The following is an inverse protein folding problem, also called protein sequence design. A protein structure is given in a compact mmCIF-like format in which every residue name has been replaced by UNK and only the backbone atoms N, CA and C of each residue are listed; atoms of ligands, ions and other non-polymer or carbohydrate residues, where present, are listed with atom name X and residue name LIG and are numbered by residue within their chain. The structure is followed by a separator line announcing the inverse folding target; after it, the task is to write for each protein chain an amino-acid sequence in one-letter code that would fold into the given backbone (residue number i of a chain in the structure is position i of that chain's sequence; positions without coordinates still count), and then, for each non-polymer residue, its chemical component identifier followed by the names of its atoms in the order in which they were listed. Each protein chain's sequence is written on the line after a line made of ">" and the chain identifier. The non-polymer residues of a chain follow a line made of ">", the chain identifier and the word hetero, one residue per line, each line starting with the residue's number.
data_IF_970669777054
#
_entry.id   IF_970669777054
#
_cell.length_a   1.000
_cell.length_b   1.000
_cell.length_c   1.000
_cell.angle_alpha   90.00
_cell.angle_beta   90.00
_cell.angle_gamma   90.00
#
_symmetry.space_group_name_H-M   'P 1'
#
loop_
_entity.id
_entity.type
_entity.pdbx_description
1 polymer ?
#
# COMPACT_ATOMS: atom_id res chain seq x y z
N UNK A 1 14.02 4.43 -16.24
CA UNK A 1 13.80 2.35 -16.04
C UNK A 1 12.76 2.25 -16.23
N UNK A 2 12.54 0.87 -16.70
CA UNK A 2 11.03 0.45 -16.93
C UNK A 2 10.69 -0.12 -15.61
N UNK A 3 9.08 -0.15 -15.52
CA UNK A 3 8.10 -0.86 -14.40
C UNK A 3 8.49 -2.24 -14.02
N UNK A 4 9.61 -2.37 -12.89
CA UNK A 4 9.84 -3.49 -12.56
C UNK A 4 8.29 -4.51 -12.14
N UNK A 5 7.87 -5.84 -12.94
CA UNK A 5 6.19 -6.25 -12.84
C UNK A 5 6.64 -7.48 -12.37
N UNK A 6 5.34 -8.53 -12.44
CA UNK A 6 5.43 -9.72 -12.13
C UNK A 6 6.40 -10.70 -13.62
N UNK A 7 5.91 -9.86 -14.25
CA UNK A 7 6.19 -10.35 -15.80
C UNK A 7 8.02 -10.46 -16.18
N UNK A 8 8.75 -9.48 -15.12
CA UNK A 8 9.99 -9.38 -15.00
C UNK A 8 10.66 -10.23 -13.76
N UNK A 9 9.94 -10.70 -13.06
CA UNK A 9 10.08 -12.03 -12.28
C UNK A 9 9.95 -11.58 -10.44
N UNK A 10 9.93 -10.00 -10.50
CA UNK A 10 8.86 -9.69 -9.08
C UNK A 10 7.87 -9.84 -8.64
N UNK A 11 7.73 -10.65 -7.36
CA UNK A 11 6.60 -10.78 -6.98
C UNK A 11 6.15 -9.53 -6.47
N UNK A 12 4.43 -9.59 -6.45
CA UNK A 12 3.44 -8.67 -6.23
C UNK A 12 3.83 -8.20 -4.55
N UNK A 13 4.14 -6.45 -4.58
CA UNK A 13 4.27 -6.17 -3.41
C UNK A 13 3.33 -6.27 -2.27
N UNK A 14 2.13 -6.13 -2.91
CA UNK A 14 0.80 -6.11 -2.44
C UNK A 14 0.70 -7.38 -0.92
N UNK A 15 1.07 -8.60 -1.47
CA UNK A 15 0.63 -9.66 -1.21
C UNK A 15 1.61 -9.48 -0.01
N UNK A 16 1.05 -10.22 1.45
CA UNK A 16 1.23 -9.84 2.80
C UNK A 16 2.31 -11.39 2.57
N UNK A 17 1.87 -12.15 2.09
CA UNK A 17 3.13 -13.30 2.03
C UNK A 17 4.40 -13.40 1.51
N UNK A 18 4.25 -12.37 0.76
CA UNK A 18 5.82 -11.91 0.27
C UNK A 18 6.10 -11.60 1.46
N UNK A 19 5.70 -10.79 2.11
CA UNK A 19 6.09 -10.00 3.13
C UNK A 19 6.63 -10.46 4.49
N UNK A 20 5.38 -11.55 4.42
CA UNK A 20 5.50 -12.93 5.65
C UNK A 20 6.42 -13.39 5.76
N UNK A 21 7.11 -14.18 4.33
CA UNK A 21 7.94 -14.97 3.97
C UNK A 21 9.27 -14.79 2.97
N UNK A 22 9.80 -13.56 3.04
CA UNK A 22 10.42 -13.18 1.88
C UNK A 22 10.90 -11.69 2.79
N UNK A 23 10.38 -10.74 2.43
CA UNK A 23 10.90 -9.75 3.56
C UNK A 23 10.95 -9.06 4.49
N UNK A 24 10.44 -9.80 5.49
CA UNK A 24 10.33 -10.08 7.03
C UNK A 24 11.69 -10.57 7.74
N UNK A 25 11.81 -12.18 7.12
CA UNK A 25 12.92 -12.95 7.34
C UNK A 25 14.49 -12.22 6.94
N UNK A 26 13.76 -11.30 5.85
CA UNK A 26 15.26 -10.92 5.19
C UNK A 26 15.90 -9.22 6.40
N UNK A 27 14.23 -8.61 6.50
CA UNK A 27 15.00 -7.83 7.86
C UNK A 27 15.34 -8.18 9.10
N UNK A 28 14.64 -9.08 9.97
CA UNK A 28 15.12 -9.70 10.84
C UNK A 28 16.38 -10.73 10.94
N UNK A 29 16.97 -11.20 9.87
CA UNK A 29 18.32 -11.97 9.77
C UNK A 29 19.21 -10.08 9.89
N UNK A 30 19.16 -9.10 9.80
CA UNK A 30 19.97 -7.81 9.89
C UNK A 30 19.02 -7.56 11.18
N UNK A 31 18.58 -7.48 12.31
CA UNK A 31 17.65 -7.53 13.43
C UNK A 31 18.86 -7.66 14.46
N UNK A 32 18.78 -6.68 14.94
CA UNK A 32 19.87 -6.30 15.96
C UNK A 32 19.77 -5.31 17.17
N UNK A 33 20.04 -5.19 18.59
CA UNK A 33 19.72 -4.67 19.52
C UNK A 33 19.75 -3.38 19.46
N UNK A 34 20.21 -2.41 18.50
CA UNK A 34 20.15 -0.91 18.11
C UNK A 34 19.48 -0.30 17.42
N UNK A 35 18.14 -1.18 16.77
CA UNK A 35 17.28 -0.98 15.82
C UNK A 35 16.52 0.52 16.34
N UNK A 36 16.73 0.95 17.54
CA UNK A 36 15.89 2.28 18.26
C UNK A 36 17.17 3.52 18.11
N UNK A 37 18.12 3.31 17.61
CA UNK A 37 19.12 3.87 17.56
C UNK A 37 19.24 4.82 16.02
N UNK A 38 18.93 6.26 16.45
CA UNK A 38 19.07 6.93 14.78
C UNK A 38 20.62 6.62 14.32
N UNK A 39 20.62 6.00 13.09
CA UNK A 39 21.60 5.27 12.51
C UNK A 39 21.84 6.95 11.17
N UNK A 40 23.27 6.38 10.83
CA UNK A 40 23.72 8.12 9.54
C UNK A 40 23.22 7.12 8.49
N UNK A 41 23.23 8.17 7.05
CA UNK A 41 22.93 7.74 5.75
C UNK A 41 23.43 6.62 5.16
N UNK A 42 24.99 6.42 5.49
CA UNK A 42 25.85 5.60 5.39
C UNK A 42 25.79 4.48 5.52
N UNK A 43 25.37 4.50 6.65
CA UNK A 43 24.89 3.02 7.85
C UNK A 43 23.67 2.31 7.27
N UNK A 44 22.44 3.37 7.18
CA UNK A 44 20.73 3.11 6.41
C UNK A 44 21.48 2.07 4.65
N UNK A 45 21.88 2.98 3.96
CA UNK A 45 22.66 2.34 2.53
C UNK A 45 23.49 0.88 2.45
N UNK A 46 24.25 0.69 3.41
CA UNK A 46 25.07 -0.49 3.99
C UNK A 46 23.79 -1.32 4.31
N UNK A 47 22.56 -1.26 5.42
CA UNK A 47 21.63 -2.13 5.78
C UNK A 47 21.13 -2.72 4.99
N UNK A 48 20.52 -1.51 4.43
CA UNK A 48 19.38 -1.46 3.33
C UNK A 48 19.91 -2.47 2.02
N UNK A 49 21.27 -2.58 1.59
CA UNK A 49 22.03 -3.11 0.58
C UNK A 49 22.09 -4.70 1.09
N UNK A 50 22.26 -5.03 2.16
CA UNK A 50 22.34 -6.35 3.01
C UNK A 50 21.12 -6.74 2.98
N UNK A 51 20.02 -6.55 3.47
CA UNK A 51 18.49 -6.65 3.50
C UNK A 51 18.29 -6.99 2.06
N UNK A 52 18.21 -6.02 0.90
CA UNK A 52 17.97 -6.54 -0.45
C UNK A 52 18.50 -7.84 -1.03
N UNK A 53 19.78 -7.61 -0.67
CA UNK A 53 20.63 -9.15 -1.18
C UNK A 53 20.01 -10.60 -0.33
N UNK A 54 19.62 -10.33 0.58
CA UNK A 54 19.02 -11.38 1.64
C UNK A 54 17.40 -11.31 1.02
N UNK A 55 16.56 -10.35 0.64
CA UNK A 55 15.64 -10.63 -0.38
C UNK A 55 15.66 -11.66 -1.30
N UNK A 56 16.53 -11.21 -2.12
CA UNK A 56 16.67 -11.74 -3.77
C UNK A 56 17.58 -13.25 -3.46
N UNK A 57 18.10 -13.22 -2.39
CA UNK A 57 18.23 -14.83 -2.03
C UNK A 57 17.33 -15.50 -1.37
N UNK A 58 16.27 -15.03 -0.81
CA UNK A 58 15.14 -16.00 -0.12
C UNK A 58 14.37 -16.36 -1.44
N UNK A 59 14.28 -15.05 -2.55
CA UNK A 59 13.19 -15.01 -3.63
C UNK A 59 13.73 -16.51 -4.56
N UNK A 60 15.19 -16.18 -5.01
CA UNK A 60 16.02 -17.73 -5.54
C UNK A 60 15.70 -19.17 -4.89
N UNK A 61 16.05 -18.44 -3.55
CA UNK A 61 15.39 -20.74 -3.03
C UNK A 61 14.27 -21.04 -2.25
N UNK A 62 13.13 -19.97 -2.50
CA UNK A 62 11.86 -20.08 -2.57
C UNK A 62 10.84 -18.87 -3.24
N UNK A 63 10.68 -19.79 -4.42
CA UNK A 63 10.70 -18.95 -5.59
C UNK A 63 8.53 -19.14 -5.43
N UNK A 64 8.71 -17.58 -5.50
CA UNK A 64 7.04 -17.23 -5.29
C UNK A 64 6.33 -17.34 -7.28
N UNK A 65 5.45 -18.30 -6.73
CA UNK A 65 4.58 -18.58 -7.77
C UNK A 65 3.44 -18.03 -7.80
N UNK A 66 3.09 -16.77 -8.75
CA UNK A 66 2.36 -15.88 -9.13
C UNK A 66 0.60 -16.55 -9.96
N UNK A 67 -0.09 -16.71 -9.41
CA UNK A 67 -1.31 -17.44 -10.10
C UNK A 67 -2.19 -15.94 -10.46
N UNK A 68 -3.04 -15.83 -11.69
CA UNK A 68 -3.76 -15.17 -12.04
C UNK A 68 -5.25 -15.52 -12.14
N UNK A 69 -5.77 -15.04 -10.90
CA UNK A 69 -7.46 -14.65 -11.13
C UNK A 69 -8.21 -13.83 -11.34
N UNK A 70 -9.33 -14.04 -11.93
CA UNK A 70 -10.07 -12.94 -12.18
C UNK A 70 -11.10 -12.57 -11.41
N UNK A 71 -10.71 -11.37 -10.63
CA UNK A 71 -11.44 -10.90 -9.52
C UNK A 71 -12.84 -9.57 -10.14
N UNK A 72 -13.75 -9.86 -9.72
CA UNK A 72 -14.41 -8.28 -10.43
C UNK A 72 -14.55 -7.92 -8.79
N UNK A 73 -14.67 -6.41 -8.83
CA UNK A 73 -14.41 -5.59 -8.09
C UNK A 73 -16.03 -4.63 -8.32
N UNK A 74 -17.28 -4.95 -7.63
CA UNK A 74 -18.50 -4.59 -7.83
C UNK A 74 -18.84 -3.26 -7.01
N UNK A 75 -17.65 -3.06 -6.08
CA UNK A 75 -18.00 -1.69 -5.52
C UNK A 75 -18.79 -2.43 -3.69
N UNK A 76 -19.27 -3.06 -3.61
CA UNK A 76 -19.82 -3.86 -2.64
C UNK A 76 -19.30 -3.46 -1.25
N UNK A 77 -17.65 -3.90 -1.01
CA UNK A 77 -16.71 -3.70 -0.07
C UNK A 77 -16.65 -2.20 0.06
N UNK A 78 -16.44 -1.30 -0.66
CA UNK A 78 -16.76 0.37 -0.23
C UNK A 78 -17.65 0.44 0.32
N UNK A 79 -19.21 0.04 -0.71
CA UNK A 79 -20.16 0.46 0.04
C UNK A 79 -21.02 0.02 1.80
N UNK A 80 -20.15 -0.89 2.10
CA UNK A 80 -20.33 -1.70 2.88
C UNK A 80 -19.82 -1.14 4.04
N UNK A 81 -18.22 -0.67 3.99
CA UNK A 81 -17.09 0.30 4.99
C UNK A 81 -18.48 1.45 5.03
N UNK A 82 -18.53 2.17 3.89
CA UNK A 82 -18.87 3.44 3.91
C UNK A 82 -20.27 3.58 4.80
N UNK A 83 -21.21 2.12 4.99
CA UNK A 83 -22.54 1.96 5.89
C UNK A 83 -22.05 2.07 7.35
N UNK A 84 -21.14 1.58 7.35
CA UNK A 84 -20.65 1.15 9.30
C UNK A 84 -19.59 2.24 9.55
N UNK A 85 -20.03 3.32 10.17
CA UNK A 85 -19.68 4.70 11.21
C UNK A 85 -18.37 3.71 11.65
N UNK A 86 -18.84 2.84 12.36
CA UNK A 86 -17.35 2.44 13.49
C UNK A 86 -16.49 1.69 12.74
N UNK A 87 -16.77 0.32 11.52
CA UNK A 87 -15.70 0.15 10.88
C UNK A 87 -14.89 1.42 9.86
N UNK A 88 -15.51 2.48 9.64
CA UNK A 88 -14.94 3.31 8.65
C UNK A 88 -14.06 4.27 9.88
N UNK A 89 -14.46 4.33 10.95
CA UNK A 89 -13.78 5.12 11.62
C UNK A 89 -12.03 4.54 11.95
N UNK A 90 -12.14 2.75 12.69
CA UNK A 90 -11.34 2.32 12.63
C UNK A 90 -10.71 2.14 12.00
N UNK A 91 -10.65 1.86 10.52
CA UNK A 91 -9.93 2.10 9.20
C UNK A 91 -9.43 3.25 9.30
N UNK A 92 -9.58 4.16 9.22
CA UNK A 92 -9.45 5.49 8.95
C UNK A 92 -8.20 5.71 10.25
N UNK A 93 -8.49 5.35 11.56
CA UNK A 93 -7.64 5.67 12.47
C UNK A 93 -6.33 4.72 12.43
N UNK A 94 -6.70 3.51 11.63
CA UNK A 94 -5.29 2.66 11.61
C UNK A 94 -4.55 3.07 10.54
N UNK A 95 -5.23 3.78 9.53
CA UNK A 95 -4.40 3.61 7.96
C UNK A 95 -3.36 5.38 8.40
N UNK A 96 -4.05 5.70 9.55
CA UNK A 96 -3.07 7.36 9.99
C UNK A 96 -2.11 6.39 11.33
N UNK A 97 -1.69 5.94 12.16
CA UNK A 97 -1.19 5.45 13.01
C UNK A 97 0.30 4.93 12.53
N UNK A 98 0.41 4.80 11.08
CA UNK A 98 1.57 4.76 11.19
C UNK A 98 1.92 5.61 9.91
N UNK A 99 1.45 7.23 9.73
CA UNK A 99 1.49 7.49 8.83
C UNK A 99 2.70 8.82 9.62
N UNK A 100 3.89 9.45 9.01
CA UNK A 100 4.99 10.12 9.47
C UNK A 100 4.30 11.55 9.81
N UNK A 101 4.38 11.92 10.70
CA UNK A 101 3.22 13.59 10.74
C UNK A 101 4.72 14.69 12.00
N UNK A 102 4.06 15.84 11.36
CA UNK A 102 4.80 16.68 11.50
C UNK A 102 4.74 16.96 12.95
N UNK A 103 5.67 18.46 13.70
CA UNK A 103 5.72 18.46 15.12
C UNK A 103 4.00 18.77 15.63
N UNK A 104 2.83 18.83 14.83
CA UNK A 104 1.85 19.88 15.30
C UNK A 104 1.07 18.35 15.47
N UNK A 105 1.34 17.45 14.36
CA UNK A 105 0.74 15.85 14.53
C UNK A 105 -0.18 16.24 12.64
N UNK A 106 0.09 17.26 12.40
CA UNK A 106 -0.19 17.30 10.29
C UNK A 106 0.42 16.17 9.90
N UNK A 107 0.31 15.82 8.62
CA UNK A 107 0.48 14.76 7.72
C UNK A 107 0.40 15.37 6.46
N UNK A 108 1.37 15.26 5.29
CA UNK A 108 1.03 15.38 4.03
C UNK A 108 -0.16 14.63 3.36
N UNK A 109 -1.03 15.17 2.29
CA UNK A 109 -1.24 14.48 1.20
C UNK A 109 -0.61 13.61 0.60
N UNK A 110 0.62 13.55 0.24
CA UNK A 110 1.72 12.91 -0.79
C UNK A 110 1.50 10.93 0.00
N UNK A 111 1.16 11.09 1.24
CA UNK A 111 1.09 9.91 2.10
C UNK A 111 -0.54 9.41 1.67
N UNK A 112 -1.11 10.16 1.40
CA UNK A 112 -2.69 9.55 0.70
C UNK A 112 -2.90 8.17 -0.08
N UNK A 113 -1.38 7.69 -0.54
CA UNK A 113 -1.23 6.65 -1.80
C UNK A 113 -1.11 5.73 -0.37
N UNK A 114 -0.09 5.96 0.79
CA UNK A 114 0.16 5.24 1.54
C UNK A 114 -1.23 4.62 2.80
N UNK A 115 -1.53 5.70 2.77
CA UNK A 115 -2.90 5.57 3.37
C UNK A 115 -4.21 4.80 2.98
N UNK A 116 -4.51 4.41 1.56
CA UNK A 116 -4.97 4.35 0.91
C UNK A 116 -4.86 2.19 0.73
N UNK A 117 -3.41 2.29 0.68
CA UNK A 117 -3.30 0.91 0.87
C UNK A 117 -3.98 0.00 2.19
N UNK A 118 -3.70 1.25 3.49
CA UNK A 118 -4.59 0.23 4.50
C UNK A 118 -5.86 0.53 4.61
N UNK A 119 -6.78 1.10 3.67
CA UNK A 119 -8.10 1.37 3.86
C UNK A 119 -8.72 0.26 2.45
N UNK A 120 -7.60 -0.13 1.13
CA UNK A 120 -7.82 -0.95 0.37
C UNK A 120 -8.61 -2.37 0.95
N UNK A 121 -7.78 -2.97 1.46
CA UNK A 121 -8.61 -4.49 1.56
C UNK A 121 -9.64 -4.76 2.71
N UNK A 122 -10.47 -4.11 3.60
CA UNK A 122 -10.92 -3.84 4.15
C UNK A 122 -12.27 -3.77 3.21
N UNK A 123 -12.06 -2.80 1.71
CA UNK A 123 -13.22 -2.55 1.26
C UNK A 123 -12.85 -3.73 0.14
N UNK A 124 -12.16 -4.37 -0.21
CA UNK A 124 -11.79 -5.28 -1.16
C UNK A 124 -11.26 -4.83 -2.20
N UNK A 125 -10.97 -3.50 -2.43
CA UNK A 125 -10.09 -2.99 -3.57
C UNK A 125 -9.01 -3.38 -3.30
N UNK A 126 -7.70 -3.52 -4.40
CA UNK A 126 -6.02 -4.24 -4.44
C UNK A 126 -5.78 -2.79 -3.65
N UNK A 127 -4.78 -2.87 -3.29
CA UNK A 127 -3.55 -1.53 -3.00
C UNK A 127 -2.90 -1.32 -4.36
N UNK A 128 -2.56 -0.20 -3.89
CA UNK A 128 -2.02 1.22 -4.98
C UNK A 128 -0.80 0.13 -5.49
N UNK A 129 -0.51 0.00 -6.86
CA UNK A 129 0.36 -0.37 -7.85
C UNK A 129 0.12 -2.14 -7.82
N UNK A 130 -0.62 -2.46 -7.12
CA UNK A 130 -0.77 -3.85 -7.63
C UNK A 130 -1.47 -4.16 -9.23
N UNK A 131 -2.56 -2.99 -9.77
CA UNK A 131 -3.28 -3.42 -11.26
C UNK A 131 -3.31 -2.14 -11.35
N UNK A 132 -2.44 -1.65 -12.60
CA UNK A 132 -2.22 -0.47 -13.48
C UNK A 132 -3.63 0.06 -13.74
N UNK A 133 -4.27 -0.53 -14.26
CA UNK A 133 -5.69 0.46 -14.42
C UNK A 133 -6.63 1.27 -13.18
N UNK A 134 -6.32 0.40 -11.79
CA UNK A 134 -6.44 0.91 -10.79
C UNK A 134 -5.73 2.27 -10.44
N UNK A 135 -4.31 2.18 -10.60
CA UNK A 135 -3.17 3.29 -10.29
C UNK A 135 -3.92 4.69 -11.42
N UNK A 136 -4.28 4.22 -12.25
CA UNK A 136 -4.81 5.69 -13.15
C UNK A 136 -5.67 6.13 -12.93
N UNK A 137 -7.08 5.02 -12.80
CA UNK A 137 -8.20 5.78 -11.63
C UNK A 137 -7.94 6.73 -10.44
N UNK A 138 -6.97 5.92 -9.83
CA UNK A 138 -6.54 6.44 -8.56
C UNK A 138 -6.19 7.56 -8.53
N UNK A 139 -5.23 7.63 -9.64
CA UNK A 139 -4.17 8.98 -10.67
C UNK A 139 -5.24 10.38 -10.41
N UNK A 140 -6.07 9.81 -11.60
CA UNK A 140 -7.12 10.87 -12.04
C UNK A 140 -7.92 11.44 -11.19
N UNK A 141 -8.52 10.28 -10.12
CA UNK A 141 -8.98 11.15 -8.52
C UNK A 141 -8.01 11.99 -7.86
N UNK A 142 -6.78 11.77 -7.59
CA UNK A 142 -5.91 12.76 -7.17
C UNK A 142 -5.71 13.96 -7.76
N UNK A 143 -5.56 13.95 -9.12
CA UNK A 143 -5.54 15.31 -9.82
C UNK A 143 -7.08 16.31 -9.57
N UNK A 144 -7.97 15.28 -9.50
CA UNK A 144 -9.39 15.98 -9.37
C UNK A 144 -9.53 16.61 -8.38
N UNK A 145 -8.90 16.48 -7.03
CA UNK A 145 -9.10 16.74 -5.31
C UNK A 145 -7.48 17.66 -4.86
N UNK A 146 -6.87 17.86 -6.13
CA UNK A 146 -5.65 18.31 -5.38
C UNK A 146 -5.00 17.71 -4.51
N UNK A 147 -4.80 16.37 -4.44
CA UNK A 147 -4.40 15.42 -3.33
C UNK A 147 -2.69 15.52 -3.50
N UNK A 148 -2.08 15.76 -4.70
CA UNK A 148 -0.54 15.97 -5.37
C UNK A 148 0.00 17.73 -4.85
N UNK A 149 -0.69 18.44 -3.90
CA UNK A 149 -0.33 19.90 -3.57
C UNK A 149 0.89 19.97 -2.78
N UNK A 150 0.96 18.55 -1.70
CA UNK A 150 2.07 18.13 -0.70
C UNK A 150 1.37 19.59 0.22
N UNK A 151 0.19 19.42 0.27
CA UNK A 151 -0.12 20.17 2.09
C UNK A 151 -0.61 19.70 2.77
N UNK A 152 -0.21 20.41 3.85
CA UNK A 152 0.02 19.73 5.06
C UNK A 152 -1.32 19.87 5.92
N UNK A 153 -2.06 18.95 6.39
CA UNK A 153 -3.52 18.76 6.98
C UNK A 153 -3.64 18.06 8.06
N UNK A 154 -4.48 18.35 8.69
CA UNK A 154 -4.93 17.67 10.04
C UNK A 154 -5.83 16.39 9.68
N UNK A 155 -5.63 15.82 11.04
CA UNK A 155 -6.37 14.40 11.03
C UNK A 155 -7.74 14.25 10.32
N UNK A 156 -8.69 14.98 10.67
CA UNK A 156 -9.97 14.96 10.27
C UNK A 156 -10.03 15.60 8.89
N UNK A 157 -9.56 16.42 8.24
CA UNK A 157 -9.25 16.79 6.84
C UNK A 157 -8.44 15.80 6.34
N UNK A 158 -7.60 15.37 6.52
CA UNK A 158 -6.64 13.78 5.99
C UNK A 158 -7.75 12.38 5.75
N UNK A 159 -8.39 12.34 6.77
CA UNK A 159 -10.11 11.09 6.92
C UNK A 159 -10.97 11.51 5.88
N UNK A 160 -11.51 13.00 5.35
CA UNK A 160 -12.54 13.77 4.61
C UNK A 160 -12.12 13.44 3.61
N UNK A 161 -10.53 13.31 3.07
CA UNK A 161 -10.17 13.32 1.64
C UNK A 161 -10.17 11.89 1.59
N UNK A 162 -9.56 11.08 2.00
CA UNK A 162 -10.03 9.57 2.43
C UNK A 162 -11.29 9.06 2.11
N UNK A 163 -11.92 9.56 2.74
CA UNK A 163 -13.67 9.34 2.50
C UNK A 163 -14.05 9.89 0.87
N UNK A 164 -13.65 11.04 0.05
CA UNK A 164 -14.02 11.65 -0.61
C UNK A 164 -13.37 10.36 -1.90
N UNK A 165 -12.38 10.08 -1.28
CA UNK A 165 -11.55 8.85 -2.86
C UNK A 165 -12.53 7.83 -2.87
N UNK A 166 -13.04 7.53 -1.59
CA UNK A 166 -13.66 6.24 -1.58
C UNK A 166 -15.14 6.24 -2.52
N UNK A 167 -15.84 7.44 -2.04
CA UNK A 167 -17.12 7.95 -3.01
C UNK A 167 -16.94 8.32 -4.08
N UNK A 168 -15.75 8.60 -4.68
CA UNK A 168 -15.65 9.27 -5.99
C UNK A 168 -15.88 7.88 -6.94
N UNK A 169 -15.18 7.16 -5.94
CA UNK A 169 -14.87 5.69 -6.52
C UNK A 169 -16.34 4.79 -7.16
N UNK A 170 -17.72 5.36 -6.57
CA UNK A 170 -19.05 4.21 -6.83
C UNK A 170 -19.22 4.24 -7.99
N UNK A 171 -19.13 4.82 -9.29
CA UNK A 171 -19.39 4.18 -10.52
C UNK A 171 -18.15 3.81 -11.09
N UNK A 172 -16.90 4.47 -11.41
CA UNK A 172 -15.77 3.88 -12.11
C UNK A 172 -15.00 2.28 -11.68
N UNK A 173 -15.56 1.66 -10.44
CA UNK A 173 -15.06 0.65 -10.33
C UNK A 173 -15.74 -0.94 -10.71
N UNK A 174 -16.51 -0.67 -11.47
CA UNK A 174 -17.99 -1.67 -11.38
C UNK A 174 -17.27 -2.62 -13.13
N UNK A 175 -16.91 -1.95 -14.01
CA UNK A 175 -15.87 -2.59 -14.91
C UNK A 175 -15.13 -3.35 -15.34
N UNK A 176 -13.69 -2.71 -14.81
CA UNK A 176 -12.31 -3.63 -15.86
C UNK A 176 -11.69 -3.39 -14.58
N UNK A 177 -11.80 -4.53 -13.53
CA UNK A 177 -10.65 -5.66 -12.82
C UNK A 177 -10.39 -6.52 -12.88
N UNK A 178 -9.76 -6.62 -13.92
CA UNK A 178 -8.76 -8.30 -13.53
C UNK A 178 -8.03 -8.41 -13.10
N UNK A 179 -7.15 -9.27 -12.65
CA UNK A 179 -5.80 -9.91 -12.11
C UNK A 179 -5.59 -9.37 -10.68
N UNK A 180 -5.93 -10.86 -10.01
CA UNK A 180 -5.49 -10.90 -8.73
C UNK A 180 -4.29 -11.71 -8.60
N UNK A 181 -3.42 -11.19 -8.80
CA UNK A 181 -1.98 -12.46 -8.26
C UNK A 181 -2.48 -12.91 -7.01
N UNK A 182 -2.51 -14.37 -6.99
CA UNK A 182 -2.35 -14.95 -5.67
C UNK A 182 -1.34 -15.70 -5.71
N UNK A 183 -0.40 -15.26 -4.67
CA UNK A 183 1.38 -15.84 -4.44
C UNK A 183 1.05 -17.38 -3.49
N UNK A 184 1.72 -18.28 -4.21
CA UNK A 184 2.04 -19.24 -3.30
C UNK A 184 3.41 -19.14 -3.19
N UNK A 185 3.82 -19.98 -1.69
CA UNK A 185 5.29 -19.75 -1.36
C UNK A 185 5.15 -20.85 -0.29
#
# INVERSE_FOLDING_TARGET
>A
MGKLTVEQGIPPASDSSVFNNIVDPALQSQAGPDWDDPISQEIFLTDFRKVVLRVAEHLNRQPVIVAYSQNTFDGTGVKRLLSSKLELEKTLNSALENLPKDCKGKMSKDHLRVALDVVSPPTGLPPFGAIEEMDKVIGEVFKMIDADDGMIVEDEEFKKILIEILEIHKPRFIKEIHQCAQVFV
#
